data_IF_884243180904
#
_entry.id   IF_884243180904
#
_cell.length_a   1.000
_cell.length_b   1.000
_cell.length_c   1.000
_cell.angle_alpha   90.00
_cell.angle_beta   90.00
_cell.angle_gamma   90.00
#
_symmetry.space_group_name_H-M   'P 1'
#
loop_
_entity.id
_entity.type
_entity.pdbx_description
1 polymer ?
#
# COMPACT_ATOMS: atom_id res chain seq x y z
N UNK A 1 11.16 38.94 -19.49
CA UNK A 1 12.54 39.57 -19.92
C UNK A 1 13.96 38.82 -19.91
N UNK A 2 14.06 37.70 -19.41
CA UNK A 2 15.56 36.89 -19.15
C UNK A 2 15.52 36.61 -19.96
N UNK A 3 14.72 35.34 -20.56
CA UNK A 3 14.81 34.71 -22.05
C UNK A 3 15.04 35.76 -23.59
N UNK A 4 14.76 36.83 -23.25
CA UNK A 4 14.41 37.49 -24.42
C UNK A 4 15.31 38.61 -24.79
N UNK A 5 16.83 38.82 -23.56
CA UNK A 5 17.71 39.41 -23.66
C UNK A 5 18.36 39.78 -24.94
N UNK A 6 18.79 38.50 -25.64
CA UNK A 6 19.71 38.12 -26.59
C UNK A 6 19.03 38.61 -27.73
N UNK A 7 17.53 38.56 -27.49
CA UNK A 7 17.11 39.45 -28.74
C UNK A 7 16.82 41.05 -29.21
N UNK A 8 16.20 41.44 -27.53
CA UNK A 8 16.02 42.84 -27.55
C UNK A 8 16.80 43.72 -26.29
N UNK A 9 16.46 44.92 -26.42
CA UNK A 9 17.37 45.66 -25.04
C UNK A 9 16.71 45.75 -24.20
N UNK A 10 17.39 45.69 -22.36
CA UNK A 10 16.37 45.14 -21.27
C UNK A 10 15.81 46.88 -21.14
N UNK A 11 16.55 48.13 -21.25
CA UNK A 11 15.58 49.04 -21.84
C UNK A 11 14.42 49.16 -23.15
N UNK A 12 14.55 48.82 -24.01
CA UNK A 12 13.35 48.81 -24.40
C UNK A 12 11.99 47.84 -23.44
N UNK A 13 12.22 46.64 -23.34
CA UNK A 13 11.61 45.55 -22.35
C UNK A 13 10.98 46.31 -21.13
N UNK A 14 11.59 46.65 -20.49
CA UNK A 14 11.36 47.54 -19.64
C UNK A 14 10.40 48.94 -19.36
N UNK A 15 10.42 49.54 -20.54
CA UNK A 15 10.01 50.82 -21.21
C UNK A 15 8.12 50.14 -21.31
N UNK A 16 8.43 48.91 -22.42
CA UNK A 16 6.64 48.33 -22.94
C UNK A 16 6.30 47.94 -21.79
N UNK A 17 6.64 47.43 -20.78
CA UNK A 17 5.81 46.77 -19.51
C UNK A 17 6.04 47.08 -18.25
N UNK A 18 6.12 48.76 -18.45
CA UNK A 18 6.12 49.75 -17.22
C UNK A 18 6.77 49.97 -15.82
N UNK A 19 8.14 49.13 -16.09
CA UNK A 19 8.71 48.93 -15.21
C UNK A 19 10.20 49.63 -14.77
N UNK A 20 10.98 50.26 -14.05
CA UNK A 20 12.43 50.57 -14.05
C UNK A 20 13.10 49.43 -14.47
N UNK A 21 14.26 49.75 -15.79
CA UNK A 21 15.48 49.36 -15.46
C UNK A 21 16.86 48.70 -14.10
N UNK A 22 16.48 50.04 -13.02
CA UNK A 22 17.00 49.83 -12.29
C UNK A 22 16.54 48.28 -11.21
N UNK A 23 14.68 48.80 -11.31
CA UNK A 23 14.15 47.70 -10.50
C UNK A 23 14.46 46.25 -10.89
N UNK A 24 14.72 46.13 -12.41
CA UNK A 24 14.88 44.79 -12.49
C UNK A 24 15.93 44.52 -12.89
N UNK A 25 16.94 44.88 -12.50
CA UNK A 25 17.93 44.33 -11.84
C UNK A 25 18.53 44.19 -10.49
N UNK A 26 17.54 45.18 -9.87
CA UNK A 26 17.62 44.70 -8.50
C UNK A 26 16.58 43.79 -7.70
N UNK A 27 15.62 42.98 -8.97
CA UNK A 27 14.63 42.03 -9.00
C UNK A 27 16.07 40.67 -9.49
N UNK A 28 16.54 40.84 -10.58
CA UNK A 28 17.54 40.04 -11.06
C UNK A 28 18.52 39.45 -9.79
N UNK A 29 19.20 40.47 -9.27
CA UNK A 29 20.35 40.45 -8.32
C UNK A 29 19.85 40.10 -7.05
N UNK A 30 18.41 40.17 -6.71
CA UNK A 30 17.81 39.96 -5.24
C UNK A 30 18.44 38.40 -4.94
N UNK A 31 18.88 38.09 -3.89
CA UNK A 31 18.91 37.07 -3.26
C UNK A 31 17.54 36.45 -2.39
N UNK A 32 17.58 34.90 -2.74
CA UNK A 32 16.12 34.20 -2.39
C UNK A 32 15.99 34.36 -0.83
N UNK A 33 14.45 34.87 -0.97
CA UNK A 33 14.29 35.24 0.52
C UNK A 33 14.39 34.20 1.59
N UNK A 34 14.10 34.01 2.68
CA UNK A 34 14.41 33.72 4.06
C UNK A 34 12.88 32.25 3.71
N UNK A 35 11.87 32.57 3.37
CA UNK A 35 11.16 31.18 2.49
C UNK A 35 11.14 30.61 1.48
N UNK A 36 12.65 30.89 0.53
CA UNK A 36 12.43 30.53 -0.49
C UNK A 36 13.88 29.74 -0.53
N UNK A 37 14.43 29.83 0.69
CA UNK A 37 15.99 29.22 0.84
C UNK A 37 15.30 27.99 2.01
N UNK A 38 14.20 28.50 2.77
CA UNK A 38 13.24 27.48 3.53
C UNK A 38 12.75 26.35 3.38
N UNK A 39 12.23 26.58 1.71
CA UNK A 39 11.49 26.03 0.58
C UNK A 39 12.01 24.64 0.13
N UNK A 40 13.82 24.94 -0.17
CA UNK A 40 14.79 24.85 -1.00
C UNK A 40 15.08 23.40 0.05
N UNK A 41 15.55 23.84 1.16
CA UNK A 41 16.10 22.96 2.13
C UNK A 41 14.85 21.54 2.36
N UNK A 42 13.67 22.39 2.83
CA UNK A 42 12.01 21.36 2.73
C UNK A 42 12.35 20.44 1.50
N UNK A 43 12.77 20.86 0.25
CA UNK A 43 12.29 20.07 -1.02
C UNK A 43 13.22 18.80 -1.06
N UNK A 44 14.79 18.80 -0.76
CA UNK A 44 15.70 17.92 0.11
C UNK A 44 14.92 17.23 0.78
N UNK A 45 14.33 17.41 2.22
CA UNK A 45 14.18 16.32 3.04
C UNK A 45 12.70 15.64 2.18
N UNK A 46 11.98 16.43 1.75
CA UNK A 46 10.80 15.63 0.87
C UNK A 46 11.30 14.68 -0.16
N UNK A 47 12.21 14.79 -1.06
CA UNK A 47 12.72 14.28 -1.53
C UNK A 47 13.49 12.69 -0.95
N UNK A 48 14.05 13.14 0.10
CA UNK A 48 14.43 11.84 0.93
C UNK A 48 13.52 11.28 1.38
N UNK A 49 12.67 11.55 1.83
CA UNK A 49 11.49 11.21 2.71
C UNK A 49 10.39 9.90 1.67
N UNK A 50 10.19 10.70 0.33
CA UNK A 50 10.07 9.55 -0.97
C UNK A 50 10.73 8.82 -1.40
N UNK A 51 11.77 9.14 -1.60
CA UNK A 51 12.77 7.96 -1.64
C UNK A 51 13.14 6.34 -0.99
N UNK A 52 12.96 7.17 0.54
CA UNK A 52 13.20 6.22 1.31
C UNK A 52 11.74 5.83 1.66
N UNK A 53 10.52 5.90 1.18
CA UNK A 53 9.30 5.46 0.86
C UNK A 53 9.22 4.53 -0.36
N UNK A 54 10.36 4.19 -1.23
CA UNK A 54 10.06 3.33 -2.88
C UNK A 54 9.41 4.32 -3.86
N UNK A 55 9.02 6.20 -3.51
CA UNK A 55 9.04 6.74 -4.54
C UNK A 55 7.05 6.67 -4.67
N UNK A 56 6.65 6.04 -3.13
CA UNK A 56 5.12 6.13 -2.98
C UNK A 56 4.10 6.57 -2.59
N UNK A 57 5.12 7.50 -1.52
CA UNK A 57 4.50 8.61 -0.57
C UNK A 57 3.89 9.74 -0.95
N UNK A 58 2.66 10.23 -0.90
CA UNK A 58 1.69 11.34 -1.05
C UNK A 58 2.26 12.39 0.20
N UNK A 59 1.45 13.59 0.18
CA UNK A 59 1.74 14.56 1.04
C UNK A 59 1.07 14.39 2.43
N UNK A 60 0.06 13.55 2.50
CA UNK A 60 0.28 13.10 4.12
C UNK A 60 1.05 12.40 4.47
N UNK A 61 1.32 11.33 4.00
CA UNK A 61 2.44 10.21 4.52
C UNK A 61 3.96 10.74 4.51
N UNK A 62 4.46 11.68 3.76
CA UNK A 62 5.85 12.65 3.34
C UNK A 62 5.48 14.03 4.79
N UNK A 63 4.40 14.22 4.94
CA UNK A 63 4.08 15.06 6.41
C UNK A 63 4.51 14.47 7.97
N UNK A 64 3.99 12.92 7.83
CA UNK A 64 4.22 12.28 9.03
C UNK A 64 5.92 11.66 9.42
N UNK A 65 6.60 11.58 7.65
CA UNK A 65 8.02 11.54 7.85
C UNK A 65 8.79 12.74 8.48
N UNK A 66 8.73 13.85 7.89
CA UNK A 66 9.05 15.07 8.28
C UNK A 66 9.16 15.41 10.06
N UNK A 67 7.26 15.21 10.24
CA UNK A 67 7.49 15.08 11.39
C UNK A 67 7.50 14.12 12.23
N UNK A 68 8.15 12.80 12.37
CA UNK A 68 9.00 12.13 12.81
C UNK A 68 10.82 12.08 12.89
N UNK A 69 10.66 13.45 11.76
CA UNK A 69 12.45 13.80 11.85
C UNK A 69 12.60 14.85 12.69
N UNK A 70 11.52 15.29 13.41
CA UNK A 70 11.30 16.43 14.03
C UNK A 70 11.10 17.99 13.37
N UNK A 71 10.86 17.83 11.96
CA UNK A 71 10.41 18.99 10.90
C UNK A 71 9.54 19.03 11.39
N UNK A 72 8.84 20.25 11.91
CA UNK A 72 7.74 20.99 12.19
C UNK A 72 7.22 21.79 10.92
N UNK A 73 6.02 21.33 9.89
CA UNK A 73 5.87 21.96 8.60
C UNK A 73 4.24 21.76 8.36
N UNK A 74 3.69 21.95 8.14
CA UNK A 74 2.24 22.55 7.79
C UNK A 74 1.86 21.65 6.45
N UNK A 75 0.98 20.42 5.91
CA UNK A 75 0.74 19.82 5.34
C UNK A 75 0.34 20.32 4.00
N UNK A 76 -0.23 21.36 3.70
CA UNK A 76 -0.46 22.45 2.59
C UNK A 76 0.49 22.66 2.23
N UNK A 77 1.82 23.09 2.98
CA UNK A 77 3.00 23.23 2.43
C UNK A 77 4.27 22.24 1.94
N UNK A 78 4.15 21.34 2.50
CA UNK A 78 4.48 20.11 1.93
C UNK A 78 3.16 19.51 0.84
N UNK A 79 2.29 19.57 0.61
CA UNK A 79 1.74 18.96 -0.77
C UNK A 79 2.09 20.28 -1.88
N UNK A 80 2.14 21.41 -1.64
CA UNK A 80 2.36 22.65 -2.28
C UNK A 80 4.25 22.35 -2.67
N UNK A 81 5.21 22.17 -2.16
CA UNK A 81 6.42 21.90 -2.32
C UNK A 81 6.57 20.48 -3.63
N UNK A 82 5.79 19.36 -2.81
CA UNK A 82 5.82 17.66 -3.54
C UNK A 82 4.95 18.37 -5.20
N UNK A 83 3.99 19.06 -5.07
CA UNK A 83 3.68 19.62 -6.75
C UNK A 83 4.49 20.40 -7.10
N UNK A 84 5.55 21.26 -6.94
CA UNK A 84 6.30 21.97 -7.55
C UNK A 84 7.56 21.30 -7.30
N UNK A 85 7.97 20.30 -7.18
CA UNK A 85 9.03 19.93 -7.53
C UNK A 85 9.04 18.23 -8.29
N UNK A 86 7.03 18.47 -9.11
CA UNK A 86 6.91 17.22 -9.65
C UNK A 86 6.80 15.79 -8.81
N UNK A 87 7.11 15.58 -7.45
CA UNK A 87 6.63 14.27 -6.54
C UNK A 87 5.25 14.18 -6.35
N UNK A 88 4.77 12.77 -6.56
CA UNK A 88 3.58 12.55 -6.38
C UNK A 88 3.41 10.81 -5.61
N UNK A 89 2.67 11.04 -4.68
CA UNK A 89 2.27 9.77 -4.34
C UNK A 89 1.78 8.88 -5.40
N UNK A 90 1.65 7.41 -5.06
CA UNK A 90 0.86 6.28 -5.54
C UNK A 90 -0.35 6.04 -5.21
N UNK A 91 -1.13 6.09 -6.16
CA UNK A 91 -3.14 6.58 -5.80
C UNK A 91 -3.62 4.86 -6.31
N UNK A 92 -4.43 4.62 -5.50
CA UNK A 92 -5.20 3.18 -5.78
C UNK A 92 -5.63 3.60 -7.08
N UNK A 93 -5.86 2.72 -7.96
CA UNK A 93 -6.90 2.77 -8.91
C UNK A 93 -7.97 2.41 -8.83
N UNK A 94 -9.44 2.79 -8.96
CA UNK A 94 -10.91 2.15 -8.38
C UNK A 94 -11.14 1.19 -9.14
N UNK A 95 -11.16 -0.35 -9.10
CA UNK A 95 -11.34 -1.26 -9.57
C UNK A 95 -12.97 -1.66 -9.56
N UNK A 96 -13.48 -1.67 -10.55
CA UNK A 96 -14.74 -2.23 -10.71
C UNK A 96 -14.78 -4.16 -10.28
N UNK A 97 -15.37 -4.38 -9.55
CA UNK A 97 -15.72 -5.12 -8.55
C UNK A 97 -16.56 -6.41 -9.36
N UNK A 98 -16.64 -7.25 -9.96
CA UNK A 98 -17.67 -7.91 -10.53
C UNK A 98 -17.21 -9.75 -10.17
N UNK A 99 -18.16 -10.61 -9.06
CA UNK A 99 -18.21 -11.66 -8.86
C UNK A 99 -19.41 -12.37 -7.93
N UNK A 100 -19.99 -13.24 -8.05
CA UNK A 100 -20.41 -14.07 -7.60
C UNK A 100 -20.10 -15.35 -7.42
N UNK A 101 -20.28 -15.36 -5.97
CA UNK A 101 -19.78 -17.04 -6.03
C UNK A 101 -21.07 -17.92 -5.03
N UNK A 102 -21.73 -19.17 -5.51
CA UNK A 102 -22.01 -20.31 -4.57
C UNK A 102 -21.14 -21.21 -4.40
N UNK A 103 -21.19 -21.00 -3.27
CA UNK A 103 -20.19 -22.18 -2.00
C UNK A 103 -20.95 -23.34 -1.07
N UNK A 104 -21.12 -24.44 -1.19
CA UNK A 104 -21.45 -25.10 -0.48
C UNK A 104 -20.43 -26.32 -0.15
N UNK A 105 -19.51 -25.86 1.36
CA UNK A 105 -19.15 -26.60 2.52
C UNK A 105 -19.50 -27.09 3.33
N UNK A 106 -19.05 -27.23 4.63
CA UNK A 106 -18.64 -27.33 5.87
C UNK A 106 -18.23 -25.74 6.39
N UNK A 107 -18.89 -24.62 7.05
CA UNK A 107 -18.79 -23.55 7.28
C UNK A 107 -18.34 -23.65 8.62
N UNK A 108 -16.93 -22.73 8.99
CA UNK A 108 -17.21 -21.77 10.53
C UNK A 108 -17.87 -20.91 11.06
N UNK A 109 -18.23 -21.09 12.22
CA UNK A 109 -19.34 -19.93 12.85
C UNK A 109 -18.58 -18.48 12.03
N UNK A 110 -19.58 -17.63 11.64
CA UNK A 110 -19.00 -15.82 11.74
C UNK A 110 -18.63 -15.47 13.41
N UNK A 111 -17.61 -14.88 14.17
CA UNK A 111 -17.37 -15.43 14.99
C UNK A 111 -17.22 -13.05 15.15
N UNK A 112 -17.55 -12.55 14.20
CA UNK A 112 -16.37 -11.27 14.00
C UNK A 112 -18.16 -10.47 13.97
N UNK A 113 -19.21 -11.16 13.30
CA UNK A 113 -20.74 -10.30 12.84
C UNK A 113 -19.98 -8.92 12.38
N UNK A 114 -19.22 -8.65 11.65
CA UNK A 114 -18.54 -7.49 10.97
C UNK A 114 -17.88 -6.25 11.81
N UNK A 115 -17.30 -6.83 12.89
CA UNK A 115 -16.77 -6.03 14.02
C UNK A 115 -15.36 -6.33 13.80
N UNK A 116 -14.28 -5.40 12.72
CA UNK A 116 -12.79 -5.68 12.65
C UNK A 116 -12.19 -5.13 13.66
N UNK A 117 -12.88 -4.42 14.34
CA UNK A 117 -11.79 -3.53 15.39
C UNK A 117 -11.32 -4.79 16.07
N UNK A 118 -9.61 -4.77 16.35
CA UNK A 118 -9.24 -5.54 17.62
C UNK A 118 -8.87 -4.48 18.74
N UNK A 119 -9.10 -4.86 19.98
CA UNK A 119 -8.67 -3.44 20.74
C UNK A 119 -6.94 -3.74 21.46
N UNK A 120 -6.78 -5.57 20.56
CA UNK A 120 -5.07 -5.73 21.49
C UNK A 120 -4.88 -6.36 20.39
N UNK A 121 -3.25 -6.87 20.69
CA UNK A 121 -2.87 -7.13 19.54
C UNK A 121 -3.36 -8.90 19.71
N UNK A 122 -2.98 -9.73 18.57
CA UNK A 122 -3.24 -11.28 18.37
C UNK A 122 -4.62 -11.38 18.77
N UNK A 123 -5.63 -10.62 18.66
CA UNK A 123 -7.24 -10.74 18.99
C UNK A 123 -7.55 -11.56 18.36
N UNK A 124 -7.00 -10.93 16.67
CA UNK A 124 -8.09 -11.09 15.85
C UNK A 124 -7.16 -11.04 14.57
N UNK A 125 -6.86 -12.04 13.70
CA UNK A 125 -6.31 -12.30 12.47
C UNK A 125 -6.96 -12.39 11.31
N UNK A 126 -7.04 -12.00 10.27
CA UNK A 126 -7.62 -11.66 9.20
C UNK A 126 -6.74 -12.26 7.74
N UNK A 127 -7.42 -13.28 6.96
CA UNK A 127 -6.62 -13.71 6.40
C UNK A 127 -7.01 -13.79 4.42
N UNK A 128 -6.29 -13.94 3.65
CA UNK A 128 -6.31 -14.16 2.42
C UNK A 128 -5.71 -14.35 2.00
N UNK A 129 -6.12 -14.96 0.38
CA UNK A 129 -5.09 -15.59 -0.85
C UNK A 129 -5.35 -14.55 -2.06
N UNK A 130 -4.33 -14.14 -2.44
CA UNK A 130 -4.00 -13.12 -3.65
C UNK A 130 -2.79 -14.34 -4.88
N UNK A 131 -3.20 -13.53 -6.20
CA UNK A 131 -1.61 -13.94 -7.19
C UNK A 131 -0.91 -13.06 -7.25
N UNK A 132 -0.06 -13.40 -8.09
CA UNK A 132 1.19 -12.12 -8.36
C UNK A 132 1.52 -12.79 -9.59
N UNK A 133 1.17 -12.68 -10.59
CA UNK A 133 1.39 -12.77 -12.04
C UNK A 133 3.02 -12.24 -12.31
N UNK A 134 3.40 -13.62 -13.02
CA UNK A 134 5.04 -13.97 -13.65
C UNK A 134 4.50 -14.28 -15.22
N UNK A 135 5.74 -13.72 -15.89
CA UNK A 135 5.93 -14.71 -16.97
C UNK A 135 5.99 -16.20 -17.18
N UNK A 136 6.39 -16.36 -16.08
CA UNK A 136 6.40 -18.12 -15.75
C UNK A 136 5.25 -18.53 -14.90
N UNK A 137 4.13 -18.10 -15.50
CA UNK A 137 3.00 -18.47 -14.62
C UNK A 137 2.61 -17.62 -13.01
N UNK A 138 1.34 -18.00 -12.56
CA UNK A 138 1.04 -17.37 -11.73
C UNK A 138 2.03 -17.84 -9.85
N UNK A 139 2.34 -17.07 -9.10
CA UNK A 139 2.58 -17.21 -8.13
C UNK A 139 1.47 -17.04 -6.92
N UNK A 140 0.95 -17.91 -6.04
CA UNK A 140 -0.13 -17.50 -5.03
C UNK A 140 0.47 -17.09 -3.47
N UNK A 141 0.12 -16.07 -3.19
CA UNK A 141 0.42 -15.49 -2.12
C UNK A 141 -0.63 -15.02 -0.73
N UNK A 142 -0.89 -16.14 0.14
CA UNK A 142 -1.42 -16.35 1.52
C UNK A 142 -0.89 -15.51 2.42
N UNK A 143 -2.03 -14.42 3.13
CA UNK A 143 -1.24 -13.68 4.01
C UNK A 143 -1.84 -14.00 5.51
N UNK A 144 -1.46 -13.42 6.86
CA UNK A 144 -2.57 -13.37 7.78
C UNK A 144 -1.94 -12.28 8.55
N UNK A 145 -2.90 -11.24 8.64
CA UNK A 145 -2.86 -9.67 9.19
C UNK A 145 -3.65 -9.70 10.31
N UNK A 146 -2.49 -9.15 11.69
CA UNK A 146 -3.44 -8.80 12.98
C UNK A 146 -3.84 -7.49 12.46
N UNK A 147 -5.22 -7.60 12.93
CA UNK A 147 -6.03 -6.03 12.66
C UNK A 147 -5.83 -5.48 13.32
N UNK A 148 -5.15 -5.54 15.01
CA UNK A 148 -4.88 -4.50 15.47
C UNK A 148 -3.88 -3.82 15.20
N UNK A 149 -2.48 -4.16 14.78
CA UNK A 149 -1.42 -3.34 13.97
C UNK A 149 -1.23 -3.40 12.42
N UNK A 150 -2.12 -3.98 12.21
CA UNK A 150 -2.02 -4.15 10.67
C UNK A 150 -0.29 -4.91 9.82
N UNK A 151 0.32 -5.70 11.00
CA UNK A 151 1.33 -6.61 10.66
C UNK A 151 1.03 -7.29 9.88
N UNK A 152 1.86 -8.08 8.82
CA UNK A 152 1.68 -9.04 8.44
C UNK A 152 2.63 -9.97 9.38
N UNK A 153 1.82 -11.25 9.80
CA UNK A 153 2.51 -11.78 10.71
C UNK A 153 2.38 -13.37 10.76
N UNK A 154 2.32 -13.81 9.34
CA UNK A 154 2.21 -14.75 8.56
C UNK A 154 2.45 -14.43 6.71
N UNK A 155 2.57 -14.93 6.18
CA UNK A 155 2.63 -15.58 5.03
C UNK A 155 3.36 -16.86 4.16
N UNK A 156 2.69 -16.96 3.03
CA UNK A 156 3.86 -17.97 2.80
C UNK A 156 3.21 -18.07 1.02
N UNK A 157 3.94 -18.32 -0.40
CA UNK A 157 3.65 -18.44 -1.15
C UNK A 157 4.18 -19.77 -1.93
N UNK A 158 3.18 -20.39 -3.22
CA UNK A 158 2.95 -21.61 -3.62
C UNK A 158 2.80 -21.00 -5.02
N UNK A 159 3.22 -21.74 -5.86
CA UNK A 159 2.73 -21.98 -7.34
C UNK A 159 1.75 -22.40 -7.67
N UNK A 160 0.83 -23.39 -6.95
CA UNK A 160 -0.15 -24.05 -6.81
C UNK A 160 -1.45 -23.88 -5.88
N UNK A 161 -2.62 -23.28 -6.05
CA UNK A 161 -3.50 -23.35 -4.53
C UNK A 161 -3.99 -24.05 -4.22
N UNK A 162 -2.84 -24.63 -3.35
CA UNK A 162 -3.52 -26.04 -2.54
C UNK A 162 -3.65 -25.15 -0.99
N UNK A 163 -3.87 -25.95 -0.31
CA UNK A 163 -4.17 -25.75 1.19
C UNK A 163 -3.03 -25.64 1.85
N UNK A 164 -1.95 -26.46 1.42
CA UNK A 164 -0.85 -25.78 2.39
C UNK A 164 -0.10 -25.02 2.59
N UNK A 165 -0.28 -24.09 1.66
CA UNK A 165 -0.46 -22.59 1.40
C UNK A 165 -0.57 -21.68 2.60
N UNK A 166 -1.87 -22.06 2.73
CA UNK A 166 -2.54 -21.07 3.77
C UNK A 166 -2.29 -21.46 5.27
N UNK A 167 -1.90 -23.17 5.56
CA UNK A 167 -1.13 -23.73 6.49
C UNK A 167 -0.02 -23.08 6.77
N UNK A 168 0.65 -22.75 5.90
CA UNK A 168 2.51 -22.54 5.99
C UNK A 168 2.32 -21.05 6.40
N UNK A 169 1.55 -20.26 5.48
CA UNK A 169 1.19 -18.84 6.39
C UNK A 169 0.41 -18.63 7.83
N UNK A 170 -0.28 -19.76 8.19
CA UNK A 170 -0.57 -19.83 9.91
C UNK A 170 0.68 -20.35 10.38
N UNK A 171 0.97 -21.59 10.14
CA UNK A 171 2.32 -21.90 10.84
C UNK A 171 3.03 -20.67 11.29
N UNK A 172 3.34 -20.32 10.09
CA UNK A 172 4.68 -18.88 10.53
C UNK A 172 4.24 -18.00 11.54
N UNK A 173 2.32 -17.42 11.42
CA UNK A 173 2.28 -16.52 12.46
C UNK A 173 2.14 -17.14 13.45
N UNK A 174 1.79 -18.62 14.01
CA UNK A 174 1.88 -19.04 15.23
C UNK A 174 3.52 -19.40 15.91
N UNK A 175 4.33 -19.53 14.60
CA UNK A 175 6.41 -19.26 15.36
C UNK A 175 6.19 -18.17 15.76
N UNK A 176 5.50 -17.02 15.05
CA UNK A 176 5.89 -15.69 15.58
C UNK A 176 5.41 -14.86 16.64
N UNK A 177 3.96 -15.42 16.87
CA UNK A 177 2.73 -15.38 17.84
C UNK A 177 2.96 -15.83 19.03
N UNK A 178 2.87 -17.22 18.95
CA UNK A 178 2.51 -18.03 20.03
C UNK A 178 1.36 -17.33 20.59
N UNK A 179 -0.28 -17.03 20.10
CA UNK A 179 -1.27 -16.36 20.39
C UNK A 179 -2.20 -17.41 21.07
N UNK A 180 -3.03 -16.88 21.82
CA UNK A 180 -3.47 -17.84 22.74
C UNK A 180 -5.14 -17.37 22.59
N UNK A 181 -5.92 -18.41 22.03
CA UNK A 181 -7.27 -17.90 21.72
C UNK A 181 -7.47 -16.71 20.69
N UNK A 182 -6.32 -16.85 19.58
CA UNK A 182 -6.58 -15.72 18.22
C UNK A 182 -8.05 -16.39 17.45
N UNK A 183 -8.71 -15.65 16.98
CA UNK A 183 -9.66 -15.50 15.74
C UNK A 183 -9.12 -15.07 14.97
N UNK A 184 -8.63 -16.24 13.87
CA UNK A 184 -8.40 -16.56 12.57
C UNK A 184 -9.47 -16.20 11.53
N UNK A 185 -10.14 -15.09 11.27
CA UNK A 185 -11.07 -14.80 9.99
C UNK A 185 -10.60 -14.79 8.42
N UNK A 186 -11.09 -15.55 7.63
CA UNK A 186 -10.59 -15.65 6.30
C UNK A 186 -12.20 -16.00 5.35
N UNK A 187 -12.43 -15.37 4.47
CA UNK A 187 -13.40 -15.90 3.29
C UNK A 187 -13.70 -17.60 3.46
N UNK A 188 -15.01 -17.98 2.44
CA UNK A 188 -15.50 -18.77 2.64
C UNK A 188 -14.27 -19.92 1.38
N UNK A 189 -12.97 -19.42 0.74
CA UNK A 189 -12.04 -20.43 0.64
C UNK A 189 -11.98 -21.83 0.67
N UNK A 190 -11.92 -22.91 -0.63
CA UNK A 190 -12.06 -24.55 -0.25
C UNK A 190 -10.79 -24.65 0.54
N UNK A 191 -9.57 -23.98 0.81
CA UNK A 191 -8.58 -23.56 1.30
C UNK A 191 -9.15 -23.80 2.73
N UNK A 192 -9.42 -22.97 3.51
CA UNK A 192 -9.52 -22.47 4.29
C UNK A 192 -10.68 -23.78 5.12
N UNK A 193 -11.85 -24.20 4.01
CA UNK A 193 -12.76 -25.10 4.70
C UNK A 193 -12.27 -26.14 4.46
N UNK A 194 -10.91 -26.92 4.36
CA UNK A 194 -10.48 -27.70 4.69
C UNK A 194 -10.65 -28.38 5.72
N UNK A 195 -10.45 -30.02 5.87
CA UNK A 195 -10.44 -30.65 7.13
C UNK A 195 -9.44 -30.52 7.81
N UNK A 196 -7.85 -30.18 6.80
CA UNK A 196 -6.83 -29.96 7.73
C UNK A 196 -5.85 -28.95 7.99
N UNK A 197 -6.86 -27.52 7.69
CA UNK A 197 -6.59 -26.23 8.25
C UNK A 197 -7.78 -26.58 9.66
N UNK A 198 -8.99 -26.62 9.50
CA UNK A 198 -9.83 -26.80 10.65
C UNK A 198 -8.87 -27.64 11.97
N UNK A 199 -8.25 -28.57 11.78
CA UNK A 199 -7.22 -29.69 12.81
C UNK A 199 -6.19 -28.54 13.07
N UNK A 200 -5.53 -28.31 12.40
CA UNK A 200 -3.82 -27.48 12.46
C UNK A 200 -4.69 -25.99 13.24
N UNK A 201 -6.04 -25.24 13.32
CA UNK A 201 -6.87 -24.52 13.78
C UNK A 201 -6.46 -25.25 15.71
N UNK A 202 -7.30 -26.08 15.84
CA UNK A 202 -7.84 -26.68 16.65
C UNK A 202 -6.79 -27.18 17.90
N UNK A 203 -5.13 -27.79 17.25
CA UNK A 203 -4.57 -27.86 17.75
C UNK A 203 -3.67 -26.79 18.46
N UNK A 204 -3.76 -25.70 17.56
CA UNK A 204 -2.89 -24.57 17.86
C UNK A 204 -3.93 -23.39 18.85
N UNK A 205 -4.83 -23.93 19.34
CA UNK A 205 -6.06 -23.53 20.09
C UNK A 205 -6.59 -21.79 19.20
N UNK A 206 -6.30 -21.58 17.75
CA UNK A 206 -7.07 -20.99 17.28
C UNK A 206 -8.69 -21.34 16.68
N UNK A 207 -9.08 -20.10 16.99
CA UNK A 207 -10.68 -20.08 16.95
C UNK A 207 -10.73 -19.46 15.78
N UNK A 208 -11.40 -20.69 14.55
CA UNK A 208 -11.58 -20.22 13.31
C UNK A 208 -13.21 -19.41 12.71
N UNK A 209 -13.01 -18.49 12.05
CA UNK A 209 -14.09 -17.92 11.28
C UNK A 209 -13.91 -17.78 10.47
N UNK A 210 -15.24 -17.65 9.44
CA UNK A 210 -15.44 -17.71 8.20
C UNK A 210 -16.57 -16.52 7.81
N UNK A 211 -16.52 -15.33 6.99
CA UNK A 211 -17.80 -14.27 6.39
C UNK A 211 -18.50 -14.78 5.85
N UNK A 212 -19.92 -14.32 6.16
CA UNK A 212 -20.89 -14.76 5.15
C UNK A 212 -20.60 -14.76 3.53
N UNK A 213 -21.47 -15.58 2.65
CA UNK A 213 -21.29 -15.37 1.46
C UNK A 213 -21.37 -14.07 0.39
N UNK A 214 -20.71 -13.52 -0.07
CA UNK A 214 -20.63 -12.43 -0.29
C UNK A 214 -20.93 -11.11 0.04
N UNK A 215 -19.83 -10.86 1.29
CA UNK A 215 -19.76 -9.81 2.19
C UNK A 215 -18.60 -9.05 1.63
N UNK A 216 -18.53 -8.25 1.19
CA UNK A 216 -17.35 -7.40 0.56
C UNK A 216 -16.36 -6.70 2.06
N UNK A 217 -16.98 -6.59 3.20
CA UNK A 217 -16.70 -6.27 4.31
C UNK A 217 -15.85 -7.00 5.16
N UNK A 218 -16.39 -8.19 5.03
CA UNK A 218 -15.36 -9.57 5.42
C UNK A 218 -14.00 -9.86 5.44
N UNK A 219 -13.53 -8.99 4.42
CA UNK A 219 -12.28 -8.96 4.30
C UNK A 219 -11.41 -7.60 3.68
N UNK A 220 -11.97 -6.63 4.08
CA UNK A 220 -11.00 -5.11 3.74
C UNK A 220 -10.05 -4.79 4.23
N UNK A 221 -9.63 -5.71 5.19
CA UNK A 221 -8.71 -5.42 5.71
C UNK A 221 -7.29 -5.99 4.74
N UNK A 222 -7.67 -7.42 4.59
CA UNK A 222 -6.43 -7.73 3.19
C UNK A 222 -6.72 -7.25 2.23
N UNK A 223 -8.22 -6.76 1.35
CA UNK A 223 -8.09 -6.17 0.09
C UNK A 223 -7.17 -4.97 0.29
N UNK A 224 -7.84 -4.15 1.34
CA UNK A 224 -6.47 -3.01 1.64
C UNK A 224 -5.04 -3.42 1.89
N UNK A 225 -4.62 -4.20 2.02
CA UNK A 225 -2.99 -4.97 2.06
C UNK A 225 -2.94 -5.05 0.86
N UNK A 226 -3.65 -6.16 -0.13
CA UNK A 226 -3.65 -6.35 -1.68
C UNK A 226 -3.57 -5.29 -2.33
N UNK A 227 -4.36 -4.31 -2.16
CA UNK A 227 -4.13 -3.23 -3.11
C UNK A 227 -3.15 -2.33 -2.77
N UNK A 228 -2.62 -2.24 -1.69
CA UNK A 228 -1.13 -1.61 -1.27
C UNK A 228 -0.25 -2.37 -2.15
N UNK A 229 0.11 -3.63 -2.17
CA UNK A 229 0.80 -4.35 -2.49
C UNK A 229 1.03 -4.51 -3.91
N UNK A 230 -0.19 -3.99 -4.62
CA UNK A 230 -0.38 -3.89 -5.95
C UNK A 230 0.25 -2.53 -6.62
N UNK A 231 -0.41 -1.23 -5.93
CA UNK A 231 -0.52 -0.25 -6.38
C UNK A 231 1.34 -0.04 -6.08
N UNK A 232 2.15 -0.02 -4.64
CA UNK A 232 3.60 0.05 -4.49
C UNK A 232 4.18 -0.80 -5.13
N UNK A 233 3.84 -2.10 -5.54
CA UNK A 233 5.24 -2.69 -5.86
C UNK A 233 4.23 -3.48 -7.46
N UNK A 234 3.75 -4.14 -7.32
CA UNK A 234 2.89 -5.09 -8.59
C UNK A 234 2.93 -4.60 -9.89
N UNK A 235 2.19 -3.49 -10.16
CA UNK A 235 2.42 -1.93 -10.73
C UNK A 235 3.38 -1.47 -11.58
N UNK A 236 4.58 -1.50 -10.68
CA UNK A 236 5.71 -1.01 -10.63
C UNK A 236 6.84 -2.01 -11.29
N UNK A 237 6.59 -3.38 -11.39
CA UNK A 237 7.88 -4.28 -11.77
C UNK A 237 7.01 -5.13 -12.02
N UNK A 238 7.87 -6.19 -13.05
CA UNK A 238 7.77 -6.75 -14.06
C UNK A 238 8.73 -8.08 -13.73
N UNK A 239 8.34 -9.35 -13.32
CA UNK A 239 8.14 -10.47 -12.52
C UNK A 239 8.61 -11.52 -13.60
N UNK A 240 9.88 -12.00 -14.54
CA UNK A 240 10.15 -12.90 -15.40
C UNK A 240 9.81 -14.09 -14.55
N UNK A 241 10.28 -14.57 -13.48
CA UNK A 241 9.84 -15.87 -12.69
C UNK A 241 9.30 -15.62 -11.22
N UNK A 242 9.12 -16.63 -10.81
CA UNK A 242 8.38 -16.82 -9.66
C UNK A 242 9.22 -16.52 -8.87
N UNK A 243 10.68 -16.82 -9.11
CA UNK A 243 11.75 -16.51 -7.53
C UNK A 243 11.95 -15.18 -7.62
N UNK A 244 12.37 -14.44 -8.76
CA UNK A 244 12.14 -13.05 -8.58
C UNK A 244 10.77 -12.36 -7.58
N UNK A 245 9.68 -12.51 -8.32
CA UNK A 245 8.82 -12.39 -8.02
C UNK A 245 8.47 -12.70 -5.82
N UNK A 246 9.37 -13.91 -5.51
CA UNK A 246 9.42 -14.12 -4.34
C UNK A 246 9.81 -13.46 -3.37
N UNK A 247 11.19 -13.29 -4.16
CA UNK A 247 12.11 -11.79 -3.15
C UNK A 247 11.95 -10.75 -3.01
N UNK A 248 11.14 -10.01 -4.18
CA UNK A 248 10.35 -8.72 -4.05
C UNK A 248 9.41 -8.46 -3.05
N UNK A 249 8.50 -9.31 -3.08
CA UNK A 249 7.53 -9.85 -1.90
C UNK A 249 8.14 -10.05 -0.84
N UNK A 250 9.04 -11.02 -0.19
CA UNK A 250 9.54 -10.86 0.78
C UNK A 250 10.51 -9.56 1.09
N UNK A 251 10.79 -8.67 0.36
CA UNK A 251 11.68 -7.42 0.26
C UNK A 251 10.40 -6.47 0.51
N UNK A 252 9.50 -6.78 0.48
CA UNK A 252 8.06 -5.48 0.73
C UNK A 252 7.35 -5.93 1.45
N UNK A 253 7.44 -6.89 1.69
CA UNK A 253 6.55 -7.25 4.04
C UNK A 253 7.50 -6.93 4.50
N UNK A 254 8.66 -7.70 5.21
CA UNK A 254 9.90 -7.68 5.94
C UNK A 254 10.28 -6.62 5.98
N UNK A 255 10.89 -5.92 4.49
CA UNK A 255 12.12 -4.89 4.68
C UNK A 255 11.31 -3.59 4.30
N UNK A 256 10.05 -3.28 4.13
CA UNK A 256 9.26 -1.84 4.00
C UNK A 256 8.03 -1.83 4.23
N UNK A 257 6.80 -3.22 4.25
CA UNK A 257 5.42 -3.29 4.95
C UNK A 257 5.37 -2.98 6.59
N UNK A 258 6.19 -3.89 7.02
CA UNK A 258 5.85 -4.22 8.55
C UNK A 258 6.84 -3.22 9.37
N UNK A 259 7.96 -2.86 8.63
CA UNK A 259 9.32 -2.13 9.62
C UNK A 259 8.86 -0.40 9.43
N UNK A 260 8.80 0.16 8.40
CA UNK A 260 8.40 0.93 7.97
C UNK A 260 7.24 1.60 7.40
N UNK A 261 6.48 1.16 6.59
CA UNK A 261 5.55 1.83 6.12
C UNK A 261 4.16 2.09 6.97
N UNK A 262 4.15 3.59 6.92
CA UNK A 262 3.23 4.27 7.66
C UNK A 262 1.67 3.99 7.26
N UNK A 263 0.87 3.86 8.10
CA UNK A 263 -0.59 3.82 7.93
C UNK A 263 -1.42 4.48 8.68
N UNK A 264 -2.52 5.27 7.97
CA UNK A 264 -3.09 6.31 8.79
C UNK A 264 -4.34 6.05 9.47
N UNK A 265 -4.57 4.48 9.55
CA UNK A 265 -5.26 4.26 10.28
C UNK A 265 -4.84 3.73 11.74
N UNK A 266 -3.37 3.56 12.15
CA UNK A 266 -2.68 3.80 13.45
C UNK A 266 -1.61 5.06 13.47
N UNK A 267 -1.80 5.65 13.35
CA UNK A 267 -1.32 7.23 13.78
C UNK A 267 -0.53 7.33 12.52
N UNK A 268 -0.35 7.06 10.94
CA UNK A 268 0.99 7.10 10.54
C UNK A 268 2.01 6.54 11.33
N UNK A 269 2.21 5.98 12.08
CA UNK A 269 3.08 4.43 12.62
C UNK A 269 3.27 3.56 11.45
N UNK A 270 4.20 2.38 11.74
CA UNK A 270 4.71 1.46 10.62
C UNK A 270 3.81 0.22 12.05
N UNK A 271 3.17 -0.69 11.27
CA UNK A 271 3.27 -1.94 11.97
C UNK A 271 3.94 -2.17 12.92
N UNK A 272 5.60 -2.58 13.00
CA UNK A 272 6.02 -2.63 14.10
C UNK A 272 6.17 -1.68 15.24
N UNK A 273 6.72 -0.17 14.16
CA UNK A 273 6.75 1.03 15.49
C UNK A 273 5.51 0.92 16.05
N UNK A 274 3.97 0.80 15.78
CA UNK A 274 2.89 0.76 16.67
C UNK A 274 2.99 -0.43 17.60
N UNK A 275 3.47 -1.49 17.59
CA UNK A 275 3.55 -2.76 18.55
C UNK A 275 4.43 -2.37 19.18
N UNK A 276 5.40 -1.72 19.22
CA UNK A 276 6.36 -1.29 19.84
C UNK A 276 5.88 -0.14 21.14
N UNK A 277 4.92 0.97 20.63
CA UNK A 277 4.55 1.80 21.28
C UNK A 277 3.64 1.12 22.45
N UNK A 278 2.79 0.14 21.74
CA UNK A 278 1.76 -0.55 22.93
C UNK A 278 2.82 -1.16 23.71
N UNK A 279 3.86 -2.36 23.29
CA UNK A 279 4.66 -2.84 24.51
C UNK A 279 4.73 -1.95 25.70
N UNK A 280 5.73 -0.57 25.11
CA UNK A 280 6.35 0.41 25.61
C UNK A 280 5.12 0.55 27.02
N UNK A 281 3.83 0.41 26.78
CA UNK A 281 3.09 1.18 27.49
C UNK A 281 1.78 0.28 28.60
N UNK A 282 2.70 -0.01 29.88
CA UNK A 282 1.91 -0.89 30.84
C UNK A 282 0.95 -0.78 31.11
N UNK A 283 -0.20 -1.41 30.76
CA UNK A 283 -1.81 -0.97 31.46
C UNK A 283 -2.90 -1.16 30.46
N UNK A 284 -3.59 -1.73 30.41
CA UNK A 284 -4.96 -2.45 29.42
C UNK A 284 -5.90 -1.61 29.10
N UNK A 285 -5.68 -0.62 30.20
CA UNK A 285 -6.59 0.79 30.24
C UNK A 285 -5.89 2.13 28.99
N UNK A 286 -4.20 1.58 28.83
CA UNK A 286 -3.47 2.81 27.65
C UNK A 286 -3.40 2.19 26.46
N UNK A 287 -4.15 0.93 26.62
CA UNK A 287 -4.05 0.41 24.79
C UNK A 287 -5.31 1.53 24.06
N UNK A 288 -6.88 2.03 24.88
CA UNK A 288 -7.66 2.46 24.20
C UNK A 288 -7.23 3.74 24.56
N UNK A 289 -6.07 4.20 25.07
CA UNK A 289 -5.60 5.76 25.05
C UNK A 289 -4.98 6.22 24.05
N UNK A 290 -3.86 4.72 23.72
CA UNK A 290 -2.52 4.96 22.74
C UNK A 290 -3.76 5.23 21.21
N UNK A 291 -5.14 4.09 21.08
CA UNK A 291 -5.89 4.11 19.79
C UNK A 291 -6.30 5.71 19.73
N UNK A 292 -6.45 6.41 21.26
CA UNK A 292 -7.16 7.81 21.21
C UNK A 292 -6.45 8.39 20.76
N UNK A 293 -5.11 8.66 21.44
CA UNK A 293 -3.98 9.82 21.25
C UNK A 293 -3.76 9.71 19.54
N UNK A 294 -4.03 8.51 19.34
CA UNK A 294 -3.61 8.26 17.69
C UNK A 294 -4.54 8.74 17.15
N UNK A 295 -5.80 8.66 17.09
CA UNK A 295 -7.05 9.00 16.38
C UNK A 295 -7.33 11.10 17.09
N UNK A 296 -7.13 11.25 18.31
CA UNK A 296 -7.30 12.50 18.02
C UNK A 296 -6.08 13.38 18.04
N UNK A 297 -4.80 13.27 17.45
CA UNK A 297 -4.16 13.84 16.25
C UNK A 297 -4.67 14.62 15.36
N UNK A 298 -4.57 16.25 15.35
CA UNK A 298 -5.52 16.70 14.37
C UNK A 298 -5.06 16.49 12.70
N UNK A 299 -5.27 15.71 12.50
CA UNK A 299 -5.36 14.95 11.15
C UNK A 299 -6.54 15.24 10.37
N UNK A 300 -6.62 16.37 9.93
CA UNK A 300 -8.16 16.54 9.43
C UNK A 300 -8.70 15.63 9.01
N UNK A 301 -9.83 15.28 8.63
CA UNK A 301 -11.15 14.22 8.90
C UNK A 301 -10.91 14.23 7.23
N UNK A 302 -10.78 12.87 6.61
CA UNK A 302 -10.98 13.10 5.27
C UNK A 302 -12.58 13.15 5.09
N UNK A 303 -12.55 14.05 4.31
CA UNK A 303 -14.02 14.53 3.61
C UNK A 303 -14.74 13.48 2.76
N UNK A 304 -15.74 12.85 3.39
CA UNK A 304 -16.72 11.77 3.07
C UNK A 304 -16.79 12.42 1.60
N UNK A 305 -16.08 11.17 1.07
CA UNK A 305 -16.62 10.77 -0.68
C UNK A 305 -17.97 10.39 -0.57
N UNK A 306 -18.74 10.71 -1.71
CA UNK A 306 -20.36 10.34 -1.55
C UNK A 306 -20.31 8.72 -1.13
N UNK A 307 -21.33 8.33 -0.26
CA UNK A 307 -21.52 7.04 0.15
C UNK A 307 -21.71 6.18 -1.00
N UNK A 308 -20.99 5.08 -0.80
CA UNK A 308 -21.00 3.85 -2.06
C UNK A 308 -21.80 3.16 -1.14
N UNK A 309 -23.18 2.91 -2.17
CA UNK A 309 -24.46 2.05 -2.16
C UNK A 309 -23.89 0.94 -3.18
N UNK A 310 -23.66 -0.21 -2.00
CA UNK A 310 -23.99 -1.44 -2.29
C UNK A 310 -23.66 -2.14 -4.23
N UNK A 311 -22.04 -2.47 -3.87
CA UNK A 311 -22.62 -4.14 -4.73
C UNK A 311 -21.00 -4.80 -4.78
N UNK A 312 -21.74 -6.21 -3.83
CA UNK A 312 -20.55 -6.79 -3.62
C UNK A 312 -20.51 -7.61 -4.53
N UNK A 313 -19.16 -7.88 -5.27
CA UNK A 313 -19.35 -9.06 -5.97
C UNK A 313 -18.02 -9.74 -5.56
N UNK A 314 -18.12 -11.09 -5.71
CA UNK A 314 -16.92 -12.40 -5.28
C UNK A 314 -15.79 -12.58 -5.87
N UNK A 315 -14.70 -12.87 -5.02
CA UNK A 315 -12.94 -12.83 -5.57
C UNK A 315 -12.63 -13.93 -6.28
N UNK A 316 -13.97 -14.48 -7.21
CA UNK A 316 -13.33 -15.34 -7.93
C UNK A 316 -13.60 -15.12 -9.94
N UNK A 317 -13.64 -14.00 -10.06
CA UNK A 317 -14.14 -13.02 -11.10
C UNK A 317 -12.86 -11.98 -11.36
N UNK A 318 -12.46 -11.86 -10.48
CA UNK A 318 -11.13 -10.56 -9.99
C UNK A 318 -10.14 -11.47 -10.59
N UNK A 319 -9.94 -12.47 -10.22
CA UNK A 319 -8.68 -14.07 -11.03
C UNK A 319 -8.95 -13.96 -12.40
N UNK A 320 -10.67 -13.98 -13.05
CA UNK A 320 -10.66 -13.99 -14.31
C UNK A 320 -10.63 -12.94 -15.41
N UNK A 321 -11.42 -11.86 -14.72
CA UNK A 321 -11.07 -10.36 -15.43
C UNK A 321 -9.60 -10.31 -15.46
N UNK A 322 -8.77 -10.21 -14.21
CA UNK A 322 -7.87 -9.85 -14.22
C UNK A 322 -6.51 -11.13 -15.19
N UNK A 323 -7.12 -12.03 -15.49
CA UNK A 323 -6.26 -13.29 -16.15
C UNK A 323 -6.58 -12.56 -17.57
N UNK A 324 -7.98 -12.26 -18.17
CA UNK A 324 -7.97 -11.63 -19.25
C UNK A 324 -7.38 -10.93 -19.78
N UNK A 325 -7.36 -9.60 -19.41
CA UNK A 325 -6.74 -8.43 -19.49
C UNK A 325 -5.21 -8.75 -19.25
N UNK A 326 -4.59 -9.33 -18.54
CA UNK A 326 -3.28 -10.09 -18.47
C UNK A 326 -2.74 -10.62 -19.84
N UNK A 327 -3.55 -11.80 -19.87
CA UNK A 327 -3.25 -12.17 -21.34
C UNK A 327 -3.66 -11.80 -22.17
N UNK A 328 -4.14 -11.18 -22.32
CA UNK A 328 -4.23 -9.99 -23.62
C UNK A 328 -2.96 -8.79 -23.46
N UNK A 329 -2.94 -8.14 -22.06
CA UNK A 329 -1.60 -7.33 -22.78
C UNK A 329 -0.12 -8.31 -22.66
N UNK A 330 -0.16 -9.19 -22.22
CA UNK A 330 0.84 -10.31 -22.50
C UNK A 330 0.83 -10.67 -24.18
N UNK A 331 -0.42 -10.70 -24.71
CA UNK A 331 -0.10 -11.11 -26.52
C UNK A 331 0.11 -9.77 -27.10
N UNK A 332 -0.05 -8.64 -26.25
CA UNK A 332 0.07 -7.34 -27.28
C UNK A 332 1.67 -7.09 -26.95
N UNK A 333 2.24 -7.61 -25.91
CA UNK A 333 3.66 -7.44 -26.16
C UNK A 333 4.15 -8.13 -26.53
N UNK A 334 4.07 -9.76 -26.46
CA UNK A 334 4.72 -10.39 -27.32
C UNK A 334 4.69 -10.18 -28.92
N UNK A 335 3.42 -9.33 -29.58
CA UNK A 335 4.15 -9.15 -31.00
C UNK A 335 4.74 -7.48 -30.79
N UNK A 336 5.18 -6.71 -29.87
CA UNK A 336 6.03 -6.00 -30.15
C UNK A 336 7.31 -6.50 -30.02
N UNK A 337 7.52 -7.06 -29.14
CA UNK A 337 8.71 -8.21 -28.93
C UNK A 337 9.23 -8.62 -30.55
N UNK A 338 8.16 -9.44 -31.40
CA UNK A 338 8.21 -9.94 -32.29
C UNK A 338 8.65 -9.53 -33.79
N UNK A 339 7.84 -8.04 -33.27
CA UNK A 339 8.49 -6.96 -34.19
C UNK A 339 9.40 -6.30 -34.03
N UNK A 340 10.13 -6.08 -33.05
CA UNK A 340 11.93 -5.36 -32.85
C UNK A 340 12.42 -6.95 -33.20
N UNK A 341 12.56 -8.01 -33.21
CA UNK A 341 13.04 -8.73 -33.28
C UNK A 341 13.95 -9.32 -35.49
N UNK A 342 12.23 -8.65 -35.62
CA UNK A 342 12.10 -8.47 -37.20
C UNK A 342 12.62 -8.00 -38.29
N UNK A 343 13.29 -6.74 -37.59
CA UNK A 343 13.76 -5.42 -38.06
C UNK A 343 15.07 -6.17 -39.05
N UNK A 344 15.30 -6.11 -40.47
CA UNK A 344 16.57 -6.39 -40.71
C UNK A 344 17.97 -5.43 -40.41
N UNK A 345 19.11 -6.27 -40.06
CA UNK A 345 20.28 -5.72 -39.62
C UNK A 345 20.63 -4.67 -40.93
N UNK A 346 19.89 -4.48 -41.80
CA UNK A 346 21.12 -3.43 -42.63
C UNK A 346 20.44 -2.14 -42.53
N UNK A 347 20.99 -1.13 -41.70
CA UNK A 347 22.08 0.32 -41.68
C UNK A 347 22.49 0.76 -41.12
N UNK A 348 24.28 0.26 -41.14
CA UNK A 348 25.34 1.42 -40.53
C UNK A 348 26.00 1.04 -41.40
N UNK A 349 26.42 2.85 -41.80
CA UNK A 349 27.66 3.33 -42.84
C UNK A 349 28.55 3.30 -42.33
#
# INVERSE_FOLDING_TARGET
>A
MSDNQAAYPVATMCRLLGVSPSGYYAWTKRQPSRRARSDGALVAEIHAAHQASRGTYGAPRIHAELAAKGIRVGRKRVARLMAAAGVAGVSRRKFVTTTTSKGSGRQAPDLIARNFTAEGLNQLWIADITYIPTWAGFLYLAVVLDACSRRIVGWSMATTLATQVVLDALNMALAMRRPKGVIHHSDQGSQYASIEFGHRCREAGVRPSMGSVGDAYDNAMCESFFATLECELLDRCRFRTQAEARIAVFQFIEGFYNPRRRHSSIGYLSPIDFERQIAASPGAHQHAAVLAAVKDKPFGRPQAGPSLTAAARDGRTIVRAGMKEWLRRGAEQKNDLQQEDSMPSNLVP
#
